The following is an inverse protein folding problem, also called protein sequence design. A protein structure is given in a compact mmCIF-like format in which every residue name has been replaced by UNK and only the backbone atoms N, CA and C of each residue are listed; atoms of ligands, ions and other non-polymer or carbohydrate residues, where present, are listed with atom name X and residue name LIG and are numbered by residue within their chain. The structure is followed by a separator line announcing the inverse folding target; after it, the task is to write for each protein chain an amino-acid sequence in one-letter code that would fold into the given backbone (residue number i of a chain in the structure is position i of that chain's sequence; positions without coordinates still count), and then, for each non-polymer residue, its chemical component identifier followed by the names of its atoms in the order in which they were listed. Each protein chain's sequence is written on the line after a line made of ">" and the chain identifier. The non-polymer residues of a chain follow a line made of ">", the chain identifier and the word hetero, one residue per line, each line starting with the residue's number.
data_IF_069797091696
#
_entry.id   IF_069797091696
#
_cell.length_a   1.000
_cell.length_b   1.000
_cell.length_c   1.000
_cell.angle_alpha   90.00
_cell.angle_beta   90.00
_cell.angle_gamma   90.00
#
_symmetry.space_group_name_H-M   'P 1'
#
loop_
_entity.id
_entity.type
_entity.pdbx_description
1 polymer ?
#
# COMPACT_ATOMS: atom_id res chain seq x y z
N UNK A 1 -36.50 -75.64 23.00
CA UNK A 1 -36.62 -74.94 21.64
C UNK A 1 -35.62 -73.69 21.76
N UNK A 2 -34.19 -73.86 21.80
CA UNK A 2 -33.36 -72.87 21.51
C UNK A 2 -34.15 -71.55 20.35
N UNK A 3 -34.25 -70.53 20.51
CA UNK A 3 -34.10 -69.23 19.67
C UNK A 3 -32.97 -68.59 19.96
N UNK A 4 -32.17 -68.98 18.80
CA UNK A 4 -30.70 -67.70 18.30
C UNK A 4 -31.41 -66.32 17.89
N UNK A 5 -31.07 -65.42 18.55
CA UNK A 5 -31.12 -63.82 18.20
C UNK A 5 -29.89 -63.65 17.19
N UNK A 6 -30.11 -62.82 16.32
CA UNK A 6 -29.35 -62.37 15.00
C UNK A 6 -28.94 -61.16 14.87
N UNK A 7 -28.11 -60.99 16.07
CA UNK A 7 -27.71 -59.02 16.12
C UNK A 7 -27.29 -58.62 14.22
N UNK A 8 -28.02 -57.85 13.93
CA UNK A 8 -27.49 -57.24 12.64
C UNK A 8 -26.61 -55.80 13.42
N UNK A 9 -25.20 -55.87 13.27
CA UNK A 9 -24.78 -54.37 13.16
C UNK A 9 -25.03 -53.98 11.72
N UNK A 10 -25.54 -52.70 11.80
CA UNK A 10 -25.71 -51.82 10.69
C UNK A 10 -23.76 -51.13 10.42
N UNK A 11 -22.95 -51.64 9.82
CA UNK A 11 -21.67 -50.61 9.56
C UNK A 11 -22.34 -49.50 8.99
N UNK A 12 -22.61 -48.39 9.33
CA UNK A 12 -22.25 -47.02 8.75
C UNK A 12 -21.30 -46.85 8.80
N UNK A 13 -21.26 -46.64 6.75
CA UNK A 13 -20.50 -45.86 6.16
C UNK A 13 -20.17 -43.88 6.45
N UNK A 14 -19.28 -43.44 7.18
CA UNK A 14 -19.36 -42.31 6.99
C UNK A 14 -18.38 -42.02 5.62
N UNK A 15 -19.67 -41.11 5.10
CA UNK A 15 -19.11 -40.24 3.67
C UNK A 15 -18.19 -39.18 4.37
N UNK A 16 -16.97 -39.05 4.64
CA UNK A 16 -15.98 -38.17 4.85
C UNK A 16 -16.52 -36.99 3.37
N UNK A 17 -17.23 -36.24 3.54
CA UNK A 17 -16.69 -35.09 2.21
C UNK A 17 -15.66 -33.97 2.14
N UNK A 18 -14.89 -34.52 1.15
CA UNK A 18 -13.54 -33.33 1.17
C UNK A 18 -13.99 -32.30 0.09
N UNK A 19 -14.15 -31.59 1.26
CA UNK A 19 -14.34 -30.05 0.38
C UNK A 19 -13.72 -29.57 0.24
N UNK A 20 -12.87 -29.48 -1.25
CA UNK A 20 -11.98 -28.86 -1.56
C UNK A 20 -12.00 -27.25 -1.17
N UNK A 21 -11.39 -27.15 -0.22
CA UNK A 21 -11.58 -25.31 0.18
C UNK A 21 -11.16 -24.54 -1.22
N UNK A 22 -11.51 -23.69 -1.78
CA UNK A 22 -11.29 -22.87 -2.67
C UNK A 22 -10.54 -21.67 -2.11
N UNK A 23 -10.05 -21.50 -2.84
CA UNK A 23 -9.94 -19.86 -2.70
C UNK A 23 -10.25 -18.40 -3.74
N UNK A 24 -10.38 -17.79 -3.38
CA UNK A 24 -10.54 -16.40 -4.32
C UNK A 24 -9.54 -15.73 -4.76
N UNK A 25 -9.12 -15.96 -6.06
CA UNK A 25 -7.69 -15.34 -6.60
C UNK A 25 -8.62 -13.89 -7.31
N UNK A 26 -7.12 -12.55 -6.63
CA UNK A 26 -7.69 -11.69 -6.63
C UNK A 26 -6.79 -10.74 -7.88
N UNK A 27 -6.63 -10.79 -8.59
CA UNK A 27 -5.69 -9.94 -9.57
C UNK A 27 -5.35 -8.93 -10.18
N UNK A 28 -7.43 -8.33 -10.47
CA UNK A 28 -7.16 -6.71 -10.52
C UNK A 28 -8.07 -6.15 -9.35
N UNK A 29 -8.48 -4.86 -9.93
CA UNK A 29 -9.63 -4.35 -9.02
C UNK A 29 -11.02 -4.78 -9.21
N UNK A 30 -11.22 -4.62 -11.24
CA UNK A 30 -12.56 -5.15 -11.40
C UNK A 30 -12.64 -6.46 -10.47
N UNK A 31 -11.90 -7.61 -10.57
CA UNK A 31 -11.96 -8.97 -9.75
C UNK A 31 -12.92 -8.65 -8.48
N UNK A 32 -11.93 -7.58 -7.90
CA UNK A 32 -11.89 -7.17 -6.22
C UNK A 32 -13.56 -6.89 -6.11
N UNK A 33 -13.69 -5.79 -7.12
CA UNK A 33 -15.09 -5.44 -6.76
C UNK A 33 -16.46 -6.23 -7.45
N UNK A 34 -15.93 -7.75 -8.01
CA UNK A 34 -17.01 -8.30 -8.46
C UNK A 34 -16.90 -9.49 -7.40
N UNK A 35 -16.36 -9.52 -6.44
CA UNK A 35 -16.68 -10.64 -5.29
C UNK A 35 -16.75 -9.78 -3.67
N UNK A 36 -17.89 -10.31 -3.57
CA UNK A 36 -18.38 -8.87 -2.64
C UNK A 36 -18.01 -9.57 -1.22
N UNK A 37 -17.04 -10.27 -0.74
CA UNK A 37 -16.62 -10.78 0.18
C UNK A 37 -15.31 -9.58 0.55
N UNK A 38 -14.43 -9.81 -0.53
CA UNK A 38 -13.60 -9.23 -0.74
C UNK A 38 -13.38 -7.64 -0.66
N UNK A 39 -14.51 -7.26 -1.34
CA UNK A 39 -14.74 -5.77 -1.41
C UNK A 39 -15.30 -5.20 0.17
N UNK A 40 -15.80 -5.79 0.58
CA UNK A 40 -16.32 -5.74 2.04
C UNK A 40 -15.64 -5.94 2.73
N UNK A 41 -14.40 -7.14 2.92
CA UNK A 41 -12.99 -6.80 3.70
C UNK A 41 -11.82 -5.97 3.71
N UNK A 42 -11.54 -5.30 2.67
CA UNK A 42 -11.00 -4.19 2.09
C UNK A 42 -11.30 -3.17 2.43
N UNK A 43 -12.42 -2.63 1.88
CA UNK A 43 -13.32 -1.10 2.22
C UNK A 43 -13.92 -1.34 3.77
N UNK A 44 -13.65 -2.07 4.49
CA UNK A 44 -14.27 -2.35 5.92
C UNK A 44 -13.63 -1.07 6.41
N UNK A 45 -14.68 -0.55 7.91
CA UNK A 45 -13.87 0.39 8.53
C UNK A 45 -12.67 0.06 9.75
N UNK A 46 -12.94 -1.24 9.61
CA UNK A 46 -11.70 -1.96 10.55
C UNK A 46 -10.32 -1.88 9.97
N UNK A 47 -10.26 -1.81 8.39
CA UNK A 47 -9.25 -1.70 7.62
C UNK A 47 -8.68 -0.41 7.21
N UNK A 48 -9.69 0.48 7.12
CA UNK A 48 -9.49 1.77 6.70
C UNK A 48 -8.93 2.33 8.38
N UNK A 49 -9.45 2.19 9.50
CA UNK A 49 -8.79 2.43 10.80
C UNK A 49 -7.25 1.98 11.67
N UNK A 50 -7.48 0.79 10.47
CA UNK A 50 -6.10 0.27 10.96
C UNK A 50 -4.59 0.96 10.12
N UNK A 51 -4.97 1.34 9.26
CA UNK A 51 -4.35 2.30 7.88
C UNK A 51 -4.30 3.35 8.87
N UNK A 52 -5.47 4.20 9.12
CA UNK A 52 -5.45 5.48 10.01
C UNK A 52 -4.67 5.39 11.41
N UNK A 53 -4.67 4.51 12.04
CA UNK A 53 -3.91 4.46 13.36
C UNK A 53 -2.23 4.26 13.28
N UNK A 54 -1.67 3.72 12.00
CA UNK A 54 -0.45 3.97 11.85
C UNK A 54 -0.41 5.11 10.77
N UNK A 55 -0.70 5.88 10.24
CA UNK A 55 -0.53 7.34 9.93
C UNK A 55 -0.28 7.92 10.70
N UNK A 56 -1.52 8.05 11.97
CA UNK A 56 -1.49 9.04 13.25
C UNK A 56 -0.09 8.39 13.87
N UNK A 57 0.27 7.82 14.15
CA UNK A 57 1.53 6.49 14.51
C UNK A 57 2.84 7.43 14.25
N UNK A 58 2.85 7.82 12.77
CA UNK A 58 3.69 8.43 12.07
C UNK A 58 3.95 9.56 11.97
N UNK A 59 2.45 10.00 12.57
CA UNK A 59 2.48 11.52 12.70
C UNK A 59 3.13 12.01 13.95
N UNK A 60 2.74 11.24 15.08
CA UNK A 60 3.12 11.47 16.27
C UNK A 60 4.48 11.90 16.84
N UNK A 61 5.06 10.82 15.44
CA UNK A 61 6.46 10.06 15.60
C UNK A 61 7.69 11.56 14.92
N UNK A 62 6.47 12.47 13.63
CA UNK A 62 7.34 13.51 13.50
C UNK A 62 6.67 14.76 14.25
N UNK A 63 6.25 14.60 15.41
CA UNK A 63 5.90 15.77 16.09
C UNK A 63 4.63 16.50 15.74
N UNK A 64 3.96 15.84 14.77
CA UNK A 64 2.44 16.70 13.67
C UNK A 64 1.41 16.39 14.31
N UNK A 65 0.85 17.56 15.04
CA UNK A 65 -0.48 17.64 15.07
C UNK A 65 -0.75 16.95 16.61
N UNK A 66 0.51 17.21 17.70
CA UNK A 66 0.59 16.49 18.90
C UNK A 66 -0.73 16.57 19.97
N UNK A 67 -1.51 17.72 19.99
CA UNK A 67 -2.70 18.07 20.48
C UNK A 67 -3.74 17.64 20.22
N UNK A 68 -3.46 16.83 18.92
CA UNK A 68 -5.77 16.30 18.25
C UNK A 68 -5.75 15.15 18.36
N UNK A 69 -6.35 14.75 19.46
CA UNK A 69 -6.88 13.03 19.86
C UNK A 69 -8.07 12.83 18.54
N UNK A 70 -8.64 13.89 17.96
CA UNK A 70 -10.04 13.09 17.19
C UNK A 70 -9.99 13.60 15.44
N UNK A 71 -9.74 11.98 14.77
CA UNK A 71 -9.32 11.67 13.73
C UNK A 71 -10.56 11.23 13.10
N UNK A 72 -11.22 11.51 11.46
CA UNK A 72 -12.08 10.41 10.82
C UNK A 72 -11.09 10.38 9.70
N UNK A 73 -11.19 8.63 9.51
CA UNK A 73 -10.63 7.83 8.10
C UNK A 73 -11.72 7.14 7.15
N UNK A 74 -11.21 8.11 5.86
CA UNK A 74 -12.49 7.40 4.66
C UNK A 74 -11.35 6.62 3.68
N UNK A 75 -12.17 5.34 3.36
CA UNK A 75 -11.42 4.77 2.26
C UNK A 75 -11.50 5.71 0.90
N UNK A 76 -10.45 5.62 0.33
CA UNK A 76 -10.53 6.71 -1.38
C UNK A 76 -10.61 5.39 -2.33
N UNK A 77 -9.57 4.36 -2.67
CA UNK A 77 -9.01 3.58 -3.61
C UNK A 77 -7.99 2.62 -3.22
N UNK A 78 -7.67 1.73 -4.02
CA UNK A 78 -6.85 0.64 -3.38
C UNK A 78 -6.71 0.29 -4.77
N UNK A 79 -5.30 -0.51 -5.45
CA UNK A 79 -4.61 -1.11 -6.35
C UNK A 79 -3.78 -2.64 -5.95
N UNK A 80 -4.32 -3.63 -6.40
CA UNK A 80 -3.51 -5.09 -6.76
C UNK A 80 -2.12 -4.20 -6.94
N UNK A 81 -1.41 -5.07 -6.14
CA UNK A 81 0.13 -5.16 -6.66
C UNK A 81 0.62 -6.41 -7.01
N UNK A 82 0.27 -7.16 -6.55
CA UNK A 82 0.37 -8.52 -6.58
C UNK A 82 -1.00 -9.48 -6.05
N UNK A 83 -1.20 -10.87 -6.87
CA UNK A 83 -2.43 -11.62 -6.66
C UNK A 83 -2.83 -11.98 -5.13
N UNK A 84 -3.71 -11.57 -4.98
CA UNK A 84 -4.54 -11.90 -3.50
C UNK A 84 -4.76 -13.35 -3.61
N UNK A 85 -5.00 -13.85 -2.40
CA UNK A 85 -5.10 -14.97 -2.15
C UNK A 85 -6.35 -14.54 -0.89
N UNK A 86 -7.49 -15.37 -1.06
CA UNK A 86 -8.62 -14.93 -0.18
C UNK A 86 -8.99 -16.44 -0.15
N UNK A 87 -8.43 -17.45 0.70
CA UNK A 87 -9.31 -18.45 1.24
C UNK A 87 -10.65 -18.24 2.04
N UNK A 88 -11.69 -19.15 1.29
CA UNK A 88 -13.06 -18.91 1.79
C UNK A 88 -13.17 -19.69 3.66
N UNK A 89 -12.13 -20.29 4.23
CA UNK A 89 -12.81 -19.91 5.34
C UNK A 89 -11.51 -19.58 6.55
N UNK A 90 -10.49 -18.42 5.59
CA UNK A 90 -9.75 -17.68 6.67
C UNK A 90 -10.60 -15.93 6.40
N UNK A 91 -10.46 -15.18 7.59
CA UNK A 91 -10.73 -13.84 7.75
C UNK A 91 -10.09 -13.23 6.97
N UNK A 92 -8.56 -13.77 7.02
CA UNK A 92 -7.79 -12.75 6.15
C UNK A 92 -7.21 -12.99 5.05
N UNK A 93 -6.54 -12.26 3.99
CA UNK A 93 -5.86 -12.64 2.80
C UNK A 93 -4.64 -13.62 3.13
N UNK A 94 -4.04 -15.13 2.80
CA UNK A 94 -3.28 -15.31 2.76
C UNK A 94 -1.82 -14.99 1.80
N UNK A 95 -2.08 -14.79 0.72
CA UNK A 95 -1.18 -14.26 0.29
C UNK A 95 -1.73 -13.10 -0.81
N UNK A 96 -0.18 -12.06 -1.07
CA UNK A 96 -0.52 -11.05 -2.19
C UNK A 96 -0.39 -9.58 -1.18
N UNK A 97 -0.40 -8.83 -2.25
CA UNK A 97 0.35 -7.35 -1.44
C UNK A 97 -0.62 -6.41 -2.65
N UNK A 98 -1.17 -5.40 -1.87
CA UNK A 98 -2.27 -4.21 -2.26
C UNK A 98 -1.40 -2.91 -1.80
N UNK A 99 -1.88 -1.79 -2.66
CA UNK A 99 -2.07 -0.58 -2.27
C UNK A 99 -3.11 -0.03 -1.49
N UNK A 100 -3.45 0.32 -0.67
CA UNK A 100 -4.73 1.40 0.10
C UNK A 100 -4.40 2.62 -0.08
N UNK A 101 -5.27 3.27 -0.11
CA UNK A 101 -5.02 4.60 0.12
C UNK A 101 -6.79 5.57 0.93
N UNK A 102 -6.20 6.10 2.02
CA UNK A 102 -7.33 6.81 3.02
C UNK A 102 -7.05 7.97 2.71
N UNK A 103 -7.97 8.98 3.48
CA UNK A 103 -8.07 10.44 3.70
C UNK A 103 -8.12 10.44 5.22
N UNK A 104 -7.65 10.80 6.14
CA UNK A 104 -7.53 11.38 7.14
C UNK A 104 -7.84 12.51 7.64
N UNK A 105 -8.70 12.55 8.28
CA UNK A 105 -9.34 14.02 8.64
C UNK A 105 -8.99 14.53 9.61
N UNK A 106 -8.28 15.66 10.53
CA UNK A 106 -7.53 16.04 11.88
C UNK A 106 -7.30 17.43 12.01
N UNK A 107 -7.57 18.00 13.01
CA UNK A 107 -7.29 19.33 13.29
C UNK A 107 -7.89 19.99 12.10
N UNK A 108 -9.04 20.14 11.63
CA UNK A 108 -9.60 20.90 10.23
C UNK A 108 -8.47 20.84 9.13
N UNK A 109 -7.69 19.52 8.75
CA UNK A 109 -6.72 19.75 7.48
C UNK A 109 -7.52 17.99 7.26
N UNK A 110 -7.12 17.82 5.92
CA UNK A 110 -7.48 16.60 4.80
C UNK A 110 -6.37 16.13 4.70
N UNK A 111 -5.61 15.29 4.98
CA UNK A 111 -4.25 14.59 4.00
C UNK A 111 -4.41 12.74 3.77
N UNK A 112 -4.70 12.42 2.42
CA UNK A 112 -4.31 11.72 1.97
C UNK A 112 -3.02 10.55 2.38
N UNK A 113 -2.98 9.08 2.74
CA UNK A 113 -1.97 8.41 3.19
C UNK A 113 -2.28 7.38 2.10
N UNK A 114 -1.15 6.70 1.60
CA UNK A 114 -0.87 5.64 0.85
C UNK A 114 -0.41 4.63 1.62
N UNK A 115 -1.23 2.85 1.34
CA UNK A 115 -0.19 2.34 2.11
C UNK A 115 0.00 0.91 1.51
N UNK A 116 1.13 0.12 1.54
CA UNK A 116 1.29 -0.62 1.01
C UNK A 116 1.39 -2.23 2.21
N UNK A 117 0.67 -3.11 1.38
CA UNK A 117 0.09 -3.99 2.82
C UNK A 117 0.17 -5.28 1.86
N UNK A 118 0.91 -6.05 2.71
CA UNK A 118 0.96 -7.40 2.68
C UNK A 118 0.26 -8.49 3.56
N UNK A 119 -0.35 -9.25 2.65
CA UNK A 119 -0.85 -10.59 3.49
C UNK A 119 -0.34 -11.16 4.55
N UNK A 120 -0.42 -12.01 5.62
CA UNK A 120 -0.25 -12.58 6.61
C UNK A 120 -0.90 -14.21 6.33
N UNK A 121 -0.35 -15.18 6.20
CA UNK A 121 -1.11 -16.60 5.93
C UNK A 121 -1.37 -16.34 7.81
N UNK A 122 -2.71 -16.60 8.24
CA UNK A 122 -4.03 -16.57 9.34
C UNK A 122 -3.76 -15.41 10.11
N UNK A 123 -3.10 -14.44 10.06
CA UNK A 123 -3.09 -13.40 10.88
C UNK A 123 -3.72 -12.02 9.85
N UNK A 124 -3.42 -10.65 10.62
CA UNK A 124 -3.96 -9.59 9.96
C UNK A 124 -2.91 -9.10 9.14
N UNK A 125 -3.42 -8.40 8.13
CA UNK A 125 -2.21 -7.78 7.29
C UNK A 125 -1.84 -6.77 8.16
N UNK A 126 -0.17 -6.66 7.12
CA UNK A 126 0.09 -5.29 8.23
C UNK A 126 0.64 -4.54 6.72
N UNK A 127 0.59 -2.97 7.22
CA UNK A 127 1.72 -2.12 5.95
C UNK A 127 2.96 -2.28 6.29
N UNK A 128 3.78 -2.05 5.28
CA UNK A 128 4.78 -2.52 4.97
C UNK A 128 5.23 -1.03 5.33
N UNK A 129 4.66 -0.15 4.63
CA UNK A 129 4.73 1.29 3.73
C UNK A 129 3.81 1.99 3.96
N UNK A 130 4.07 3.30 4.27
CA UNK A 130 3.03 4.32 4.90
C UNK A 130 3.58 5.55 4.66
N UNK A 131 2.94 6.64 3.61
CA UNK A 131 3.62 7.79 3.35
C UNK A 131 2.35 8.80 3.46
N UNK A 132 2.18 10.22 3.66
CA UNK A 132 1.55 10.94 3.22
C UNK A 132 1.41 11.32 2.16
N UNK A 133 0.83 12.03 1.59
CA UNK A 133 0.49 12.44 0.14
C UNK A 133 0.51 11.51 -1.20
N UNK A 134 -0.02 11.84 -2.33
CA UNK A 134 -0.11 10.71 -3.37
C UNK A 134 1.46 11.12 -4.26
N UNK A 135 1.29 9.57 -4.44
CA UNK A 135 2.82 8.96 -5.47
C UNK A 135 1.96 9.01 -6.69
N UNK A 136 2.24 9.25 -7.82
CA UNK A 136 1.76 8.79 -9.14
C UNK A 136 2.81 7.29 -9.54
N UNK A 137 4.29 7.73 -9.08
CA UNK A 137 5.08 6.63 -8.85
C UNK A 137 4.76 5.15 -8.19
N UNK A 138 4.39 4.05 -8.61
CA UNK A 138 4.29 3.00 -8.70
C UNK A 138 5.23 2.43 -7.39
N UNK A 139 4.77 1.27 -6.57
CA UNK A 139 6.00 0.30 -5.60
C UNK A 139 7.06 0.86 -6.10
N UNK A 140 7.55 0.11 -7.46
CA UNK A 140 8.93 -0.49 -8.03
C UNK A 140 9.34 0.55 -8.66
N UNK A 141 8.86 1.68 -8.80
CA UNK A 141 9.13 3.01 -9.42
C UNK A 141 9.66 3.72 -7.97
N UNK A 142 8.82 3.79 -7.29
CA UNK A 142 9.27 4.25 -5.18
C UNK A 142 10.86 3.15 -4.85
N UNK A 143 11.26 2.15 -5.29
CA UNK A 143 12.24 1.33 -5.14
C UNK A 143 13.46 1.44 -5.89
N UNK A 144 13.14 1.62 -7.06
CA UNK A 144 14.20 1.88 -7.99
C UNK A 144 14.84 2.99 -7.59
N UNK A 145 14.15 4.39 -7.57
CA UNK A 145 14.36 5.61 -7.26
C UNK A 145 15.16 6.13 -5.72
N UNK A 146 14.84 5.57 -4.77
CA UNK A 146 15.26 5.53 -3.57
C UNK A 146 16.72 5.84 -3.33
N UNK A 147 17.03 5.27 -4.02
CA UNK A 147 18.54 4.72 -3.66
C UNK A 147 19.23 6.56 -4.08
N UNK A 148 18.97 7.05 -5.83
CA UNK A 148 18.92 7.98 -6.27
C UNK A 148 18.56 9.25 -5.49
N UNK A 149 17.54 9.08 -4.85
CA UNK A 149 16.68 10.30 -4.02
C UNK A 149 17.79 10.67 -2.59
N UNK A 150 18.45 9.40 -2.25
CA UNK A 150 19.64 9.47 -0.88
C UNK A 150 20.84 10.24 -1.31
N UNK A 151 21.21 9.66 -2.47
CA UNK A 151 22.32 9.73 -2.82
C UNK A 151 22.11 11.76 -2.84
N UNK A 152 21.25 12.15 -3.46
CA UNK A 152 21.07 13.28 -3.81
C UNK A 152 21.04 14.44 -2.13
N UNK A 153 20.89 13.57 -1.66
CA UNK A 153 20.80 13.86 -0.16
C UNK A 153 22.21 14.31 0.39
N UNK A 154 22.70 13.16 0.29
CA UNK A 154 24.10 12.97 0.77
C UNK A 154 25.16 13.92 -0.01
N UNK A 155 25.01 13.89 -1.25
CA UNK A 155 25.84 15.22 -2.22
C UNK A 155 25.66 16.17 -1.34
N UNK A 156 24.32 16.95 -1.13
CA UNK A 156 24.02 18.00 -0.58
C UNK A 156 24.40 17.94 1.15
N UNK A 157 24.68 16.94 1.92
CA UNK A 157 24.94 16.76 3.28
C UNK A 157 25.57 15.65 3.06
N UNK A 158 26.93 15.61 3.43
CA UNK A 158 28.06 14.54 3.18
C UNK A 158 28.13 13.57 5.06
N UNK A 159 27.61 14.36 6.00
CA UNK A 159 27.60 14.02 7.08
C UNK A 159 26.51 12.94 7.10
N UNK A 160 25.77 13.07 6.79
CA UNK A 160 24.08 12.13 6.43
C UNK A 160 24.46 10.60 5.65
N UNK A 161 26.13 10.51 4.89
CA UNK A 161 26.56 9.10 4.83
C UNK A 161 26.60 8.02 5.16
N UNK A 162 26.57 8.11 6.18
CA UNK A 162 26.58 7.19 7.23
C UNK A 162 25.26 6.29 8.08
N UNK A 163 24.42 7.36 7.59
CA UNK A 163 22.75 6.79 7.99
C UNK A 163 22.12 6.05 7.28
N UNK A 164 21.18 5.04 8.01
CA UNK A 164 21.00 3.97 7.35
C UNK A 164 18.96 3.80 7.45
N UNK A 165 18.70 4.67 8.65
CA UNK A 165 17.35 4.56 8.55
C UNK A 165 16.70 6.06 7.94
N UNK A 166 15.39 5.30 6.68
CA UNK A 166 14.79 6.34 5.80
C UNK A 166 13.25 6.20 6.68
N UNK A 167 12.51 7.05 6.29
CA UNK A 167 10.99 7.20 6.59
C UNK A 167 10.49 7.80 5.94
N UNK A 168 9.66 7.40 4.58
CA UNK A 168 9.00 8.54 4.14
C UNK A 168 8.25 9.26 4.79
N UNK A 169 8.14 10.95 4.81
CA UNK A 169 7.07 11.54 5.49
C UNK A 169 5.91 11.87 4.33
N UNK A 170 6.51 11.97 3.08
CA UNK A 170 5.44 12.86 2.24
C UNK A 170 5.49 12.48 0.94
N UNK A 171 5.03 11.99 -0.09
CA UNK A 171 5.06 11.70 -1.44
C UNK A 171 3.83 12.58 -2.07
N UNK A 172 4.38 14.39 -2.59
CA UNK A 172 3.31 14.51 -3.52
C UNK A 172 3.68 14.88 -4.86
N UNK A 173 2.93 14.85 -5.02
CA UNK A 173 2.73 15.23 -6.60
C UNK A 173 2.78 16.72 -6.75
N UNK A 174 3.91 17.46 -7.37
CA UNK A 174 3.99 19.04 -7.59
C UNK A 174 3.66 19.25 -9.36
N UNK A 175 3.58 18.81 -10.06
CA UNK A 175 3.39 18.73 -11.09
C UNK A 175 2.75 17.37 -12.07
N UNK A 176 1.72 17.38 -12.10
CA UNK A 176 0.70 15.94 -12.41
C UNK A 176 1.26 15.83 -14.17
N UNK A 177 1.13 14.32 -14.72
CA UNK A 177 1.65 14.26 -16.21
C UNK A 177 0.73 15.00 -17.29
N UNK A 178 1.53 15.62 -18.01
CA UNK A 178 0.93 16.13 -19.35
C UNK A 178 0.88 14.86 -20.16
N UNK A 179 -0.60 15.27 -20.80
CA UNK A 179 -1.31 14.06 -21.34
C UNK A 179 -0.89 14.99 -22.84
N UNK A 180 -0.06 13.62 -23.28
CA UNK A 180 0.25 13.53 -24.86
C UNK A 180 -0.78 12.79 -25.77
N UNK A 181 -1.10 12.84 -26.85
CA UNK A 181 -2.19 12.35 -27.73
C UNK A 181 -1.15 11.35 -28.92
N UNK A 182 -0.76 10.64 -28.97
CA UNK A 182 -0.51 9.58 -29.86
C UNK A 182 -0.83 8.67 -30.63
N UNK A 183 -0.98 7.93 -32.01
CA UNK A 183 -1.78 7.26 -32.55
C UNK A 183 -2.05 6.36 -32.14
N UNK A 184 -1.25 5.31 -30.67
CA UNK A 184 -1.77 4.71 -29.95
C UNK A 184 -2.70 4.71 -28.83
N UNK A 185 -3.17 6.21 -28.96
CA UNK A 185 -4.04 6.63 -27.34
C UNK A 185 -2.99 7.84 -26.74
N UNK A 186 -3.88 7.75 -25.39
CA UNK A 186 -3.10 9.00 -24.78
C UNK A 186 -2.26 8.01 -24.03
N UNK A 187 -0.77 9.05 -23.75
CA UNK A 187 0.15 8.37 -23.32
C UNK A 187 0.44 9.45 -22.10
N UNK A 188 0.61 8.98 -20.63
CA UNK A 188 0.99 10.03 -19.62
C UNK A 188 2.22 10.47 -20.31
N UNK A 189 2.51 11.43 -19.98
CA UNK A 189 3.67 12.53 -19.95
C UNK A 189 4.75 12.76 -18.80
N UNK A 190 5.37 13.61 -18.77
CA UNK A 190 6.36 13.75 -17.69
C UNK A 190 5.50 14.35 -16.60
N UNK A 191 5.37 14.00 -15.49
CA UNK A 191 5.47 14.47 -14.16
C UNK A 191 6.77 14.78 -13.04
N UNK A 192 6.14 15.63 -12.19
CA UNK A 192 6.84 16.00 -11.15
C UNK A 192 6.46 15.68 -9.70
N UNK A 193 7.26 15.22 -8.49
CA UNK A 193 6.71 14.68 -7.60
C UNK A 193 8.06 15.15 -6.80
N UNK A 194 7.44 16.10 -5.02
CA UNK A 194 8.63 16.36 -4.13
C UNK A 194 8.34 15.35 -2.86
N UNK A 195 9.59 14.35 -2.68
CA UNK A 195 9.89 13.34 -1.84
C UNK A 195 10.02 13.88 -0.56
N UNK A 196 9.57 13.62 0.18
CA UNK A 196 9.82 14.27 1.79
C UNK A 196 10.28 13.06 2.68
N UNK A 197 11.64 12.35 3.41
CA UNK A 197 11.54 11.64 4.16
C UNK A 197 12.52 12.06 5.15
N UNK A 198 12.20 11.33 6.43
CA UNK A 198 13.37 11.75 7.55
C UNK A 198 14.17 10.87 7.31
N UNK A 199 15.60 11.36 7.25
CA UNK A 199 16.95 10.78 7.09
C UNK A 199 17.96 11.61 7.94
N UNK A 200 18.71 11.03 8.94
CA UNK A 200 19.41 11.33 10.00
C UNK A 200 19.11 12.14 10.85
N UNK A 201 17.43 12.13 11.52
CA UNK A 201 16.82 12.96 12.16
C UNK A 201 16.59 14.03 11.95
N UNK A 202 16.18 14.04 10.53
CA UNK A 202 16.01 15.35 10.16
C UNK A 202 14.85 15.19 8.75
N UNK A 203 14.60 16.60 8.56
CA UNK A 203 13.33 16.19 6.60
C UNK A 203 14.45 16.60 5.97
N UNK A 204 14.55 15.67 5.20
CA UNK A 204 14.96 15.86 4.17
C UNK A 204 14.16 15.94 2.63
N UNK A 205 13.53 16.88 2.24
CA UNK A 205 13.25 16.87 0.63
C UNK A 205 14.21 16.99 -0.68
N UNK A 206 13.30 16.31 -1.96
CA UNK A 206 13.97 15.99 -3.16
C UNK A 206 12.60 16.19 -4.54
N UNK A 207 13.23 16.94 -5.62
CA UNK A 207 12.16 16.60 -6.43
C UNK A 207 12.52 15.50 -6.89
N UNK A 208 11.50 14.40 -7.43
CA UNK A 208 11.53 13.66 -7.93
C UNK A 208 10.83 13.69 -9.83
N UNK A 209 11.48 14.09 -10.91
CA UNK A 209 11.29 14.05 -12.22
C UNK A 209 10.80 12.67 -12.77
N UNK A 210 9.56 12.67 -13.56
CA UNK A 210 9.54 10.85 -13.97
C UNK A 210 9.04 11.33 -15.74
N UNK A 211 9.89 10.73 -16.86
CA UNK A 211 9.26 10.97 -17.78
C UNK A 211 9.28 9.26 -18.55
N UNK A 212 8.33 8.96 -19.70
CA UNK A 212 8.58 7.97 -20.32
C UNK A 212 9.83 7.81 -20.92
N UNK A 213 10.21 6.63 -21.34
CA UNK A 213 11.37 6.64 -21.92
C UNK A 213 11.32 6.36 -23.68
N UNK A 214 12.01 7.33 -24.22
CA UNK A 214 11.96 7.71 -25.66
C UNK A 214 11.31 6.45 -26.79
N UNK A 215 12.36 5.17 -26.05
CA UNK A 215 11.71 3.48 -27.05
C UNK A 215 10.79 3.23 -25.93
N UNK A 216 9.46 3.32 -25.39
CA UNK A 216 8.49 2.37 -24.59
C UNK A 216 9.03 1.92 -23.27
N UNK A 217 10.28 1.39 -23.24
CA UNK A 217 10.99 0.62 -22.20
C UNK A 217 10.94 0.83 -20.72
N UNK A 218 9.93 1.78 -20.41
CA UNK A 218 8.95 2.09 -18.83
C UNK A 218 9.18 3.76 -18.97
N UNK A 219 9.47 3.65 -17.47
CA UNK A 219 9.80 5.39 -17.22
C UNK A 219 11.24 5.55 -16.64
N UNK A 220 11.96 6.51 -17.07
CA UNK A 220 13.29 6.94 -16.34
C UNK A 220 12.72 8.00 -15.37
N UNK A 221 13.82 8.29 -14.46
CA UNK A 221 13.61 9.01 -13.09
C UNK A 221 14.83 10.06 -13.21
N UNK A 222 14.52 11.01 -12.71
CA UNK A 222 16.03 11.96 -12.37
C UNK A 222 15.31 12.92 -11.40
N UNK A 223 16.27 13.21 -10.40
CA UNK A 223 16.39 13.67 -8.90
C UNK A 223 17.08 15.11 -8.88
N UNK A 224 16.86 15.63 -8.87
CA UNK A 224 17.18 17.00 -7.83
C UNK A 224 17.24 17.13 -6.57
N UNK A 225 18.34 17.66 -6.14
CA UNK A 225 18.78 17.24 -5.01
C UNK A 225 17.52 18.34 -3.97
N UNK A 226 17.54 19.60 -4.70
CA UNK A 226 16.59 20.35 -3.67
C UNK A 226 17.28 21.32 -2.68
N UNK A 227 16.14 21.89 -1.85
CA UNK A 227 16.59 22.16 -0.95
C UNK A 227 16.10 21.67 0.55
N UNK A 228 16.57 21.56 1.75
CA UNK A 228 16.05 20.57 3.51
C UNK A 228 14.44 21.09 3.55
N UNK A 229 13.90 19.70 3.81
CA UNK A 229 12.46 20.16 4.32
C UNK A 229 11.84 20.97 5.41
N UNK A 230 11.03 22.24 5.47
CA UNK A 230 10.79 22.58 6.51
C UNK A 230 9.27 21.53 7.46
N UNK A 231 9.22 21.19 8.46
CA UNK A 231 7.94 20.30 8.95
C UNK A 231 6.72 21.76 8.26
N UNK A 232 5.87 21.09 8.12
CA UNK A 232 4.48 21.91 8.01
C UNK A 232 4.02 22.24 9.06
#
# INVERSE_FOLDING_TARGET
>A
MNALNLGVRLAGFVFVSISCAHADIITSMAELEANPRAAAYFKSPSTTEAIAQMALAKERKFGMQPECDAHEAKFLTMDVLSPIEFPAEQEHPAKGRWQAIIELHRCGQRRAYSAIIGAIDRAAPKPKFISAGLSLANERLIIDAVGSALFAVVLRDPETSKCKDIEFFNLAVTEPPTLSRSRAGLTAGKWKENWTFWFCGQLQSVEMRFEPDKNGNGIRFFVDAGTPAKLP
#
